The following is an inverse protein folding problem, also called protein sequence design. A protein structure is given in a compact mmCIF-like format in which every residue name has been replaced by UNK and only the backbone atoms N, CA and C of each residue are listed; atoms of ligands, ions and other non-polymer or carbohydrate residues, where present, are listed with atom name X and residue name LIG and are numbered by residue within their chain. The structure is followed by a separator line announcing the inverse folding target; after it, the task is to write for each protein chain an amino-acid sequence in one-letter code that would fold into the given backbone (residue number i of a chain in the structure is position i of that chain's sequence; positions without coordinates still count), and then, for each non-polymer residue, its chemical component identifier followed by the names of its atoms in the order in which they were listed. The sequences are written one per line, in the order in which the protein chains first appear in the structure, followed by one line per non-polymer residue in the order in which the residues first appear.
data_IF_242018063581
#
_entry.id   IF_242018063581
#
_cell.length_a   1.000
_cell.length_b   1.000
_cell.length_c   1.000
_cell.angle_alpha   90.00
_cell.angle_beta   90.00
_cell.angle_gamma   90.00
#
_symmetry.space_group_name_H-M   'P 1'
#
loop_
_entity.id
_entity.type
_entity.pdbx_description
1 polymer ?
#
# COMPACT_ATOMS: atom_id res chain seq x y z
N UNK A 1 3.65 -1.50 17.19
CA UNK A 1 2.85 -2.01 16.78
C UNK A 1 1.96 -0.46 15.85
N UNK A 2 1.71 -0.64 14.74
CA UNK A 2 1.30 0.46 14.25
C UNK A 2 -0.41 0.61 13.98
N UNK A 3 -1.00 -0.54 14.07
CA UNK A 3 -2.33 -0.89 14.12
C UNK A 3 -3.02 -1.74 15.05
N UNK A 4 -3.89 -1.05 15.69
CA UNK A 4 -4.69 -1.67 16.91
C UNK A 4 -5.52 -2.77 16.34
N UNK A 5 -5.31 -4.25 16.65
CA UNK A 5 -6.45 -5.25 16.54
C UNK A 5 -7.63 -5.65 17.08
N UNK A 6 -8.99 -6.17 16.79
CA UNK A 6 -9.92 -6.23 17.57
C UNK A 6 -9.75 -7.68 18.71
N UNK A 7 -10.33 -7.45 19.34
CA UNK A 7 -9.62 -8.77 20.58
C UNK A 7 -10.09 -9.93 20.25
N UNK A 8 -11.09 -9.62 19.81
CA UNK A 8 -12.15 -11.26 19.87
C UNK A 8 -12.04 -12.15 18.20
N UNK A 9 -11.63 -11.07 17.21
CA UNK A 9 -11.53 -11.72 15.87
C UNK A 9 -10.14 -11.37 15.30
N UNK A 10 -9.24 -10.74 16.39
CA UNK A 10 -7.67 -10.54 15.33
C UNK A 10 -7.91 -9.25 14.32
N UNK A 11 -9.13 -8.89 13.54
CA UNK A 11 -8.96 -8.22 12.68
C UNK A 11 -8.17 -6.78 12.77
N UNK A 12 -7.99 -5.71 11.57
CA UNK A 12 -7.03 -4.93 12.10
C UNK A 12 -8.48 -3.47 12.09
N UNK A 13 -8.49 -3.12 13.40
CA UNK A 13 -9.82 -2.10 13.97
C UNK A 13 -9.38 -0.55 13.54
N UNK A 14 -8.31 -0.33 13.65
CA UNK A 14 -7.80 1.29 13.50
C UNK A 14 -6.01 1.92 13.73
N UNK A 15 -5.80 2.80 13.71
CA UNK A 15 -4.35 2.88 13.44
C UNK A 15 -4.35 3.22 14.61
N UNK A 16 -2.88 3.09 15.76
CA UNK A 16 -2.44 3.75 17.06
C UNK A 16 -2.54 5.16 16.96
N UNK A 17 -2.63 5.91 16.52
CA UNK A 17 -2.02 6.96 16.21
C UNK A 17 -2.24 8.18 14.87
N UNK A 18 -2.49 9.57 14.65
CA UNK A 18 -2.64 10.00 13.30
C UNK A 18 -0.92 9.66 12.44
N UNK A 19 -0.96 9.50 11.38
CA UNK A 19 0.07 9.40 10.80
C UNK A 19 -0.13 10.32 9.16
N UNK A 20 0.92 10.73 8.84
CA UNK A 20 0.83 11.66 7.54
C UNK A 20 1.06 11.25 6.42
N UNK A 21 0.59 10.77 5.50
CA UNK A 21 0.58 10.01 4.26
C UNK A 21 2.26 9.95 3.25
N UNK A 22 3.06 8.89 3.04
CA UNK A 22 3.63 9.07 2.26
C UNK A 22 4.34 8.30 1.40
N UNK A 23 2.90 8.31 0.40
CA UNK A 23 3.06 7.40 -1.13
C UNK A 23 4.62 7.11 -1.45
N UNK A 24 5.05 9.10 -1.74
CA UNK A 24 6.06 8.83 -2.41
C UNK A 24 7.55 8.26 -1.78
N UNK A 25 7.50 8.28 -0.75
CA UNK A 25 8.50 7.46 0.31
C UNK A 25 7.90 5.85 0.31
N UNK A 26 7.21 5.46 0.37
CA UNK A 26 7.05 4.05 0.06
C UNK A 26 7.58 3.75 -1.29
N UNK A 27 7.59 4.62 -2.18
CA UNK A 27 7.88 4.19 -4.10
C UNK A 27 9.15 4.25 -4.12
N UNK A 28 9.91 5.72 -3.61
CA UNK A 28 11.17 5.42 -3.78
C UNK A 28 11.50 4.94 -2.76
N UNK A 29 11.35 4.36 -1.24
CA UNK A 29 11.72 2.48 -1.09
C UNK A 29 12.14 1.37 -1.67
N UNK A 30 10.69 0.89 -2.03
CA UNK A 30 10.70 -0.32 -3.40
C UNK A 30 11.56 0.22 -4.34
N UNK A 31 11.88 1.30 -5.10
CA UNK A 31 13.10 1.29 -5.98
C UNK A 31 14.67 1.35 -5.26
N UNK A 32 14.73 1.20 -4.01
CA UNK A 32 15.74 1.58 -3.82
C UNK A 32 16.27 -0.47 -3.42
N UNK A 33 15.53 -0.86 -2.83
CA UNK A 33 15.86 -2.24 -2.42
C UNK A 33 15.36 -3.37 -3.57
N UNK A 34 14.79 -2.72 -5.07
CA UNK A 34 14.98 -2.95 -6.27
C UNK A 34 16.19 -3.09 -6.86
N UNK A 35 16.37 -2.14 -6.98
CA UNK A 35 18.17 -1.55 -7.26
C UNK A 35 19.35 -2.10 -6.44
N UNK A 36 18.95 -2.46 -5.21
CA UNK A 36 19.85 -3.36 -4.49
C UNK A 36 20.23 -4.39 -5.03
N UNK A 37 18.92 -5.36 -5.15
CA UNK A 37 18.50 -6.98 -5.47
C UNK A 37 19.63 -6.74 -6.73
N UNK A 38 19.16 -6.15 -8.02
CA UNK A 38 19.71 -6.20 -9.05
C UNK A 38 21.36 -5.57 -8.76
N UNK A 39 21.61 -5.13 -8.14
CA UNK A 39 23.23 -5.01 -7.69
C UNK A 39 23.93 -6.23 -7.25
N UNK A 40 23.19 -6.80 -6.35
CA UNK A 40 23.73 -8.23 -5.36
C UNK A 40 23.52 -9.22 -6.32
N UNK A 41 22.36 -9.23 -7.87
CA UNK A 41 22.70 -10.49 -8.99
C UNK A 41 21.63 -11.83 -8.38
N UNK A 42 20.76 -10.91 -7.69
CA UNK A 42 19.38 -11.50 -7.38
C UNK A 42 18.54 -11.96 -8.25
N UNK A 43 18.48 -13.16 -8.70
CA UNK A 43 17.58 -13.75 -10.25
C UNK A 43 16.37 -13.23 -10.35
N UNK A 44 15.55 -12.62 -9.13
CA UNK A 44 14.28 -12.18 -9.27
C UNK A 44 13.73 -11.82 -7.95
N UNK A 45 13.00 -10.77 -8.11
CA UNK A 45 12.14 -10.24 -6.70
C UNK A 45 10.85 -9.55 -7.03
N UNK A 46 9.69 -9.49 -6.58
CA UNK A 46 8.46 -9.41 -6.53
C UNK A 46 8.04 -9.03 -5.27
N UNK A 47 7.51 -7.68 -5.44
CA UNK A 47 6.78 -6.43 -3.92
C UNK A 47 5.30 -7.61 -3.24
N UNK A 48 5.89 -8.14 -2.31
CA UNK A 48 4.66 -8.33 -0.81
C UNK A 48 4.01 -7.13 -1.00
N UNK A 49 2.60 -6.63 -1.27
CA UNK A 49 2.00 -7.76 -1.76
C UNK A 49 1.07 -6.29 -2.61
N UNK A 50 0.48 -6.86 -3.91
CA UNK A 50 -0.41 -6.15 -4.41
C UNK A 50 -1.51 -5.35 -3.89
N UNK A 51 -2.60 -5.98 -3.49
CA UNK A 51 -3.81 -5.13 -2.36
C UNK A 51 -4.13 -5.69 -1.50
N UNK A 52 -4.07 -4.84 -0.33
CA UNK A 52 -4.09 -5.36 1.12
C UNK A 52 -5.88 -4.94 1.77
N UNK A 53 -6.64 -6.41 1.28
CA UNK A 53 -8.17 -5.91 1.65
C UNK A 53 -8.57 -5.33 2.97
N UNK A 54 -8.01 -6.46 3.94
CA UNK A 54 -8.15 -5.61 5.63
C UNK A 54 -7.63 -4.36 5.83
N UNK A 55 -6.73 -3.63 5.11
CA UNK A 55 -6.26 -2.01 5.25
C UNK A 55 -7.19 -1.34 4.26
N UNK A 56 -8.18 -0.93 4.11
CA UNK A 56 -9.31 -0.10 3.03
C UNK A 56 -8.61 1.04 3.56
N UNK A 57 -8.50 1.71 2.19
CA UNK A 57 -8.63 3.30 2.48
C UNK A 57 -9.98 4.05 2.60
N UNK A 58 -9.76 4.98 3.48
CA UNK A 58 -10.82 5.77 4.37
C UNK A 58 -10.74 7.19 4.57
N UNK A 59 -10.42 8.04 3.84
CA UNK A 59 -9.98 9.68 3.89
C UNK A 59 -10.93 10.47 4.66
N UNK A 60 -12.00 10.01 4.32
CA UNK A 60 -13.14 11.05 4.36
C UNK A 60 -13.79 11.00 6.41
N UNK A 61 -13.09 10.29 7.02
CA UNK A 61 -13.53 9.84 8.20
C UNK A 61 -12.57 10.20 9.56
N UNK A 62 -12.29 9.96 10.21
CA UNK A 62 -11.31 9.90 11.45
C UNK A 62 -9.86 9.12 10.80
N UNK A 63 -8.88 10.36 11.05
CA UNK A 63 -8.08 10.03 10.37
C UNK A 63 -7.29 8.32 10.51
N UNK A 64 -7.51 7.66 11.87
CA UNK A 64 -7.01 6.32 12.27
C UNK A 64 -7.56 5.25 11.73
N UNK A 65 -9.05 5.67 11.10
CA UNK A 65 -9.91 4.44 10.37
C UNK A 65 -9.21 4.58 9.06
N UNK A 66 -8.23 5.15 8.27
CA UNK A 66 -7.72 4.92 7.16
C UNK A 66 -6.42 3.74 7.51
N UNK A 67 -7.02 2.74 7.48
CA UNK A 67 -5.75 1.59 7.43
C UNK A 67 -4.83 1.37 6.35
N UNK A 68 -5.52 2.26 5.28
CA UNK A 68 -4.18 1.81 3.96
C UNK A 68 -2.96 2.71 4.59
N UNK A 69 -2.57 3.14 5.78
CA UNK A 69 -1.86 3.95 5.93
C UNK A 69 -0.86 3.36 6.28
N UNK A 70 -1.09 1.97 7.01
CA UNK A 70 -0.25 0.90 7.42
C UNK A 70 -0.08 -0.25 6.32
N UNK A 71 -1.02 0.04 5.24
CA UNK A 71 -0.85 -1.18 3.74
C UNK A 71 0.37 -1.21 3.48
N UNK A 72 1.08 -2.74 3.48
CA UNK A 72 2.10 -2.84 2.06
C UNK A 72 1.33 -2.80 0.95
N UNK A 73 0.40 -3.06 0.47
CA UNK A 73 -0.30 -2.87 -1.06
C UNK A 73 0.49 -1.54 -1.18
N UNK A 74 0.43 -1.93 -2.78
CA UNK A 74 0.97 -1.22 -3.83
C UNK A 74 -0.56 -0.04 -4.46
N UNK A 75 -1.77 -0.55 -4.26
CA UNK A 75 -3.21 0.08 -4.37
C UNK A 75 -3.86 -0.02 -3.51
N UNK A 76 -4.48 1.19 -3.05
CA UNK A 76 -4.92 1.64 -2.20
C UNK A 76 -6.55 0.70 -2.18
N UNK A 77 -6.80 0.20 -1.47
CA UNK A 77 -8.36 -0.68 -1.56
C UNK A 77 -9.44 0.51 -1.17
N UNK A 78 -10.33 0.97 -2.62
CA UNK A 78 -11.69 1.26 -1.95
C UNK A 78 -12.81 0.58 -1.34
N UNK A 79 -13.51 1.19 -0.94
CA UNK A 79 -14.83 0.47 -0.45
C UNK A 79 -16.02 1.52 -0.94
N UNK A 80 -16.34 0.58 -1.61
CA UNK A 80 -17.85 1.21 -2.27
C UNK A 80 -17.54 2.08 -3.78
N UNK A 81 -16.60 2.51 -4.50
CA UNK A 81 -15.82 2.80 -5.54
C UNK A 81 -15.00 2.31 -5.86
N UNK A 82 -14.95 3.15 -7.02
CA UNK A 82 -13.67 2.40 -7.90
C UNK A 82 -12.87 3.47 -8.28
N UNK A 83 -11.42 3.03 -8.90
CA UNK A 83 -10.04 4.00 -8.82
C UNK A 83 -10.81 4.40 -10.19
N UNK A 84 -10.06 5.90 -10.01
CA UNK A 84 -10.02 7.15 -11.41
C UNK A 84 -9.13 6.75 -12.28
N UNK A 85 -7.84 5.73 -11.61
CA UNK A 85 -6.97 5.46 -13.41
C UNK A 85 -7.21 4.16 -13.64
N UNK A 86 -7.98 3.45 -12.65
CA UNK A 86 -8.67 1.90 -13.30
C UNK A 86 -10.16 2.19 -13.20
N UNK A 87 -11.49 2.33 -13.25
CA UNK A 87 -12.73 2.63 -13.39
C UNK A 87 -13.42 1.18 -13.28
N UNK A 88 -12.68 0.38 -14.00
CA UNK A 88 -13.53 -1.12 -13.47
C UNK A 88 -12.59 -1.82 -12.65
N UNK A 89 -11.97 -1.18 -11.72
CA UNK A 89 -10.90 -1.71 -10.32
C UNK A 89 -11.43 -1.24 -9.20
N UNK A 90 -11.71 -2.13 -8.13
CA UNK A 90 -11.96 -1.50 -6.77
C UNK A 90 -10.80 -0.92 -6.17
N UNK A 91 -9.99 -0.21 -6.47
CA UNK A 91 -8.44 -0.08 -6.23
C UNK A 91 -7.99 0.96 -6.56
N UNK A 92 -6.62 1.72 -6.75
CA UNK A 92 -6.52 3.33 -7.17
C UNK A 92 -5.21 2.79 -6.46
N UNK A 93 -4.32 2.80 -7.96
CA UNK A 93 -2.67 2.64 -8.07
C UNK A 93 -2.05 3.69 -6.64
N UNK A 94 -1.09 3.47 -5.76
CA UNK A 94 -0.21 4.48 -5.11
C UNK A 94 0.94 4.42 -6.18
N UNK A 95 1.76 5.37 -5.76
CA UNK A 95 2.81 5.90 -6.35
C UNK A 95 3.95 5.19 -6.66
N UNK A 96 3.88 3.67 -5.09
CA UNK A 96 4.51 3.09 -5.56
C UNK A 96 4.09 1.29 -6.52
N UNK A 97 3.22 1.52 -7.02
CA UNK A 97 2.98 0.72 -8.50
C UNK A 97 3.25 1.41 -9.38
N UNK A 98 3.76 2.63 -10.06
CA UNK A 98 3.80 3.74 -10.55
C UNK A 98 5.89 2.99 -11.01
N UNK A 99 6.20 3.25 -9.84
CA UNK A 99 7.31 3.11 -9.65
C UNK A 99 7.84 1.47 -9.71
N UNK A 100 6.96 0.49 -9.41
CA UNK A 100 7.31 -0.89 -9.39
C UNK A 100 7.07 -0.80 -11.11
N UNK A 101 6.39 -0.40 -12.18
CA UNK A 101 5.80 -0.41 -13.80
C UNK A 101 7.47 0.30 -14.15
N UNK A 102 7.67 1.45 -13.75
CA UNK A 102 8.52 2.06 -14.30
C UNK A 102 10.27 1.64 -14.11
N UNK A 103 10.24 0.60 -12.87
CA UNK A 103 11.59 -0.16 -13.17
C UNK A 103 11.43 -1.63 -13.47
N UNK A 104 10.63 -2.07 -13.94
CA UNK A 104 10.30 -3.49 -14.63
C UNK A 104 10.40 -3.07 -16.39
N UNK A 105 9.57 -1.92 -16.93
CA UNK A 105 9.64 -1.42 -18.34
C UNK A 105 10.84 -1.74 -19.00
N UNK A 106 11.92 -1.43 -17.96
CA UNK A 106 13.37 -1.31 -18.63
C UNK A 106 13.65 -2.64 -19.81
#
# INVERSE_FOLDING_TARGET
EIVESDRDTGAPARLNGEYVRDEPGQGAYLRELLTVFEAEGVDSAFVFLFALYSYPHRPGGDPREDLDLASFGIVKVLEGSHGDTYPDMPWEPKVAFAALADYYHR
#
